data_IF_062785861612
#
_entry.id   IF_062785861612
#
_cell.length_a   1.000
_cell.length_b   1.000
_cell.length_c   1.000
_cell.angle_alpha   90.00
_cell.angle_beta   90.00
_cell.angle_gamma   90.00
#
_symmetry.space_group_name_H-M   'P 1'
#
loop_
_entity.id
_entity.type
_entity.pdbx_description
1 polymer ?
#
# COMPACT_ATOMS: atom_id res chain seq x y z
N UNK A 1 25.47 -22.22 -33.11
CA UNK A 1 25.77 -20.95 -32.28
C UNK A 1 24.82 -21.38 -31.26
N UNK A 2 25.48 -21.02 -30.10
CA UNK A 2 24.87 -21.69 -28.57
C UNK A 2 24.42 -19.88 -28.00
N UNK A 3 22.83 -19.71 -28.00
CA UNK A 3 22.66 -18.65 -27.43
C UNK A 3 22.30 -19.00 -26.15
N UNK A 4 22.83 -18.14 -25.53
CA UNK A 4 23.00 -18.09 -23.70
C UNK A 4 21.66 -17.35 -23.30
N UNK A 5 20.75 -18.26 -23.37
CA UNK A 5 19.54 -17.56 -22.43
C UNK A 5 19.60 -17.29 -21.20
N UNK A 6 19.81 -16.14 -20.80
CA UNK A 6 20.05 -15.00 -19.49
C UNK A 6 18.52 -15.19 -18.96
N UNK A 7 18.18 -16.21 -17.95
CA UNK A 7 17.25 -15.92 -17.30
C UNK A 7 17.04 -15.04 -15.65
N UNK A 8 16.52 -13.62 -16.44
CA UNK A 8 16.31 -12.97 -14.90
C UNK A 8 15.70 -13.07 -14.08
N UNK A 9 16.20 -13.66 -12.93
CA UNK A 9 15.17 -13.56 -11.52
C UNK A 9 14.81 -12.22 -11.68
N UNK A 10 13.60 -12.00 -10.96
CA UNK A 10 12.92 -11.46 -10.70
C UNK A 10 12.97 -11.30 -9.27
N UNK A 11 13.68 -10.31 -8.52
CA UNK A 11 13.30 -10.34 -7.07
C UNK A 11 12.24 -9.73 -6.68
N UNK A 12 11.09 -10.85 -5.85
CA UNK A 12 10.22 -10.19 -5.49
C UNK A 12 10.50 -9.61 -4.22
N UNK A 13 9.99 -8.15 -4.50
CA UNK A 13 10.05 -7.21 -3.25
C UNK A 13 8.87 -7.46 -2.51
N UNK A 14 8.63 -7.81 -1.13
CA UNK A 14 7.35 -7.89 -0.64
C UNK A 14 7.51 -6.66 0.50
N UNK A 15 6.62 -5.70 0.47
CA UNK A 15 6.08 -5.00 1.43
C UNK A 15 5.65 -5.52 2.60
N UNK A 16 6.02 -4.67 3.82
CA UNK A 16 5.49 -5.53 5.42
C UNK A 16 3.70 -5.60 5.37
N UNK A 17 3.07 -6.33 5.53
CA UNK A 17 2.08 -6.65 5.98
C UNK A 17 1.69 -5.62 7.24
N UNK A 18 0.45 -4.96 6.80
CA UNK A 18 -0.55 -4.58 7.92
C UNK A 18 -2.08 -4.57 7.62
N UNK A 19 -2.29 -5.63 8.20
CA UNK A 19 -3.51 -6.19 7.82
C UNK A 19 -4.48 -5.47 8.62
N UNK A 20 -4.26 -4.78 10.21
CA UNK A 20 -4.77 -4.24 11.06
C UNK A 20 -4.64 -2.71 11.15
N UNK A 21 -5.98 -2.12 12.17
CA UNK A 21 -5.42 -0.44 12.45
C UNK A 21 -4.32 -0.92 13.73
N UNK A 22 -2.82 0.30 12.75
CA UNK A 22 -1.62 0.50 13.90
C UNK A 22 -0.76 -0.86 13.66
N UNK A 23 -1.38 -1.79 12.59
CA UNK A 23 -0.62 -3.05 11.91
C UNK A 23 -0.26 -3.68 12.91
N UNK A 24 0.68 -5.06 12.40
CA UNK A 24 0.70 -6.12 12.97
C UNK A 24 0.89 -6.21 14.91
N UNK A 25 1.21 -5.56 15.19
CA UNK A 25 1.32 -5.36 16.58
C UNK A 25 0.51 -4.15 17.46
N UNK A 26 -0.29 -3.38 16.57
CA UNK A 26 -1.07 -2.23 16.68
C UNK A 26 -0.91 -1.15 17.65
N UNK A 27 1.11 -1.16 17.43
CA UNK A 27 1.67 0.19 17.85
C UNK A 27 1.96 1.18 17.13
N UNK A 28 1.43 1.26 15.42
CA UNK A 28 1.84 2.22 14.72
C UNK A 28 3.57 2.16 14.11
N UNK A 29 4.13 0.95 14.26
CA UNK A 29 5.53 0.77 14.31
C UNK A 29 5.96 0.20 12.97
N UNK A 30 6.51 0.96 12.19
CA UNK A 30 7.50 0.23 11.10
C UNK A 30 8.86 -0.90 11.38
N UNK A 31 9.19 -1.55 11.62
CA UNK A 31 10.34 -2.28 11.53
C UNK A 31 11.42 -2.48 11.02
N UNK A 32 10.87 -2.45 9.67
CA UNK A 32 11.47 -2.72 8.34
C UNK A 32 12.25 -2.24 7.66
N UNK A 33 11.74 -0.61 7.82
CA UNK A 33 12.14 0.86 7.13
C UNK A 33 13.48 0.99 7.78
N UNK A 34 14.36 1.61 6.96
CA UNK A 34 15.82 1.35 7.79
C UNK A 34 15.30 3.57 7.25
N UNK A 35 15.63 4.16 8.07
CA UNK A 35 15.44 5.70 8.21
C UNK A 35 16.96 5.79 7.15
N UNK A 36 16.45 6.99 6.35
CA UNK A 36 17.44 7.50 5.50
C UNK A 36 18.42 8.88 6.69
N UNK A 37 19.58 8.64 6.37
CA UNK A 37 20.50 9.72 6.93
C UNK A 37 19.90 11.03 6.51
N UNK A 38 19.90 11.53 5.26
CA UNK A 38 19.67 12.74 4.86
C UNK A 38 18.04 12.42 3.96
N UNK A 39 16.78 13.30 4.05
CA UNK A 39 15.67 13.30 3.61
C UNK A 39 15.46 14.63 2.58
N UNK A 40 15.64 13.67 1.27
CA UNK A 40 14.97 14.85 0.37
C UNK A 40 14.80 15.85 0.80
N UNK A 41 14.38 17.23 0.55
CA UNK A 41 13.98 18.23 0.56
C UNK A 41 12.53 18.44 0.02
N UNK A 42 12.14 17.50 -0.88
CA UNK A 42 11.10 16.88 -1.21
C UNK A 42 10.78 15.53 -1.35
N UNK A 43 9.75 14.69 -1.13
CA UNK A 43 8.90 13.48 -1.14
C UNK A 43 8.36 13.46 -2.63
N UNK A 44 8.97 12.45 -3.59
CA UNK A 44 8.33 12.28 -4.72
C UNK A 44 7.75 11.33 -5.07
N UNK A 45 6.00 11.69 -5.41
CA UNK A 45 5.11 11.38 -4.75
C UNK A 45 4.43 10.17 -6.15
N UNK A 46 5.16 8.77 -5.73
CA UNK A 46 5.17 7.51 -6.44
C UNK A 46 3.82 7.22 -7.33
N UNK A 47 2.74 7.49 -6.08
CA UNK A 47 1.25 7.01 -7.02
C UNK A 47 0.15 8.40 -6.59
N UNK A 48 -0.99 8.18 -6.82
CA UNK A 48 -2.15 8.63 -6.07
C UNK A 48 -3.12 8.16 -7.18
N UNK A 49 -4.04 7.71 -6.21
CA UNK A 49 -5.42 7.11 -6.37
C UNK A 49 -6.63 8.09 -6.22
N UNK A 50 -7.27 8.19 -6.94
CA UNK A 50 -8.62 9.14 -6.01
C UNK A 50 -9.55 8.12 -5.86
N UNK A 51 -10.25 8.25 -4.39
CA UNK A 51 -11.11 6.88 -3.28
C UNK A 51 -12.13 8.11 -2.98
N UNK A 52 -13.17 7.67 -2.43
CA UNK A 52 -14.64 8.11 -2.04
C UNK A 52 -13.92 8.70 -0.67
N UNK A 53 -14.65 9.12 0.34
CA UNK A 53 -14.57 9.37 1.27
C UNK A 53 -14.01 8.75 2.21
N UNK A 54 -12.98 8.29 2.62
CA UNK A 54 -12.31 7.71 3.40
C UNK A 54 -12.56 7.79 4.94
N UNK A 55 -13.06 7.16 5.83
CA UNK A 55 -13.21 7.21 7.21
C UNK A 55 -12.38 6.24 8.18
N UNK A 56 -11.07 6.14 7.94
CA UNK A 56 -9.82 5.36 8.06
C UNK A 56 -8.83 5.45 7.68
N UNK A 57 -7.63 4.89 8.00
CA UNK A 57 -6.42 4.78 7.71
C UNK A 57 -6.07 3.39 6.93
N UNK A 58 -5.98 3.42 5.45
CA UNK A 58 -5.55 2.27 4.40
C UNK A 58 -4.81 0.86 5.76
N UNK A 59 -5.62 -0.10 5.01
CA UNK A 59 -4.62 -1.76 5.50
C UNK A 59 -3.99 -1.92 4.07
N UNK A 60 -2.41 -2.70 4.39
CA UNK A 60 -2.21 -3.51 3.16
C UNK A 60 -1.90 -4.69 3.74
N UNK A 61 -2.22 -6.24 2.99
CA UNK A 61 -1.91 -7.41 2.95
C UNK A 61 -1.78 -7.64 1.51
N UNK A 62 -0.54 -8.75 1.34
CA UNK A 62 -0.19 -9.45 0.42
C UNK A 62 -0.27 -8.92 -1.40
N UNK A 63 0.69 -7.43 -1.32
CA UNK A 63 0.29 -6.63 -2.28
C UNK A 63 -1.13 -6.06 -2.49
N UNK A 64 -1.96 -6.48 -1.70
CA UNK A 64 -3.45 -5.43 -1.67
C UNK A 64 -3.32 -4.25 -0.99
N UNK A 65 -4.19 -2.88 -1.05
CA UNK A 65 -4.23 -2.29 -0.52
C UNK A 65 -5.52 -2.29 -0.10
N UNK A 66 -5.86 -1.81 0.82
CA UNK A 66 -8.03 -1.39 1.56
C UNK A 66 -8.01 -0.59 2.30
N UNK A 67 -9.09 0.32 2.06
CA UNK A 67 -9.66 1.43 2.32
C UNK A 67 -11.03 1.34 3.00
N UNK A 68 -11.47 1.56 4.46
CA UNK A 68 -12.94 1.70 4.34
C UNK A 68 -13.32 3.21 4.14
N UNK A 69 -14.30 3.33 3.03
CA UNK A 69 -15.00 4.39 2.51
C UNK A 69 -16.42 4.41 3.31
N UNK A 70 -16.61 5.65 3.37
CA UNK A 70 -18.07 6.21 4.02
C UNK A 70 -19.14 6.56 2.53
N UNK A 71 -19.97 5.25 2.03
CA UNK A 71 -20.90 5.91 1.23
C UNK A 71 -22.88 6.31 1.34
N UNK A 72 -22.66 7.39 0.33
CA UNK A 72 -24.19 8.51 1.11
C UNK A 72 -25.00 7.66 0.59
N UNK A 73 -26.00 7.84 2.12
CA UNK A 73 -27.59 7.34 1.82
C UNK A 73 -27.49 7.26 0.83
N UNK A 74 -28.14 8.44 -0.29
CA UNK A 74 -29.08 8.59 -1.69
C UNK A 74 -28.02 7.78 -2.24
N UNK A 75 -26.97 7.29 -2.32
CA UNK A 75 -25.95 6.39 -3.40
C UNK A 75 -26.85 4.81 -2.95
N UNK A 76 -27.60 4.43 -2.24
CA UNK A 76 -27.90 3.47 -1.80
C UNK A 76 -28.77 2.41 -2.62
N UNK A 77 -30.13 4.37 -2.44
CA UNK A 77 -31.78 3.43 -3.31
C UNK A 77 -30.72 3.65 -4.64
N UNK A 78 -30.39 3.58 -5.54
CA UNK A 78 -29.80 3.47 -6.99
C UNK A 78 -29.20 1.70 -7.18
N UNK A 79 -29.03 1.44 -6.39
CA UNK A 79 -28.62 0.04 -6.25
C UNK A 79 -29.42 -1.13 -5.98
N UNK A 80 -30.81 -0.88 -6.16
CA UNK A 80 -31.96 -2.02 -5.92
C UNK A 80 -32.87 -1.86 -6.96
#
# INVERSE_FOLDING_TARGET
MLAFACIMAVAQISAADWPQWRGQNRDAKVTDFKVPATWPKELKQEWRVPVGDGVATPSYVKGKLSNFLQKRFRDFEELH
#
